data_IF_659987161873
#
_entry.id   IF_659987161873
#
_cell.length_a   1.000
_cell.length_b   1.000
_cell.length_c   1.000
_cell.angle_alpha   90.00
_cell.angle_beta   90.00
_cell.angle_gamma   90.00
#
_symmetry.space_group_name_H-M   'P 1'
#
loop_
_entity.id
_entity.type
_entity.pdbx_description
1 polymer ?
#
# COMPACT_ATOMS: atom_id res chain seq x y z
N UNK A 1 7.83 16.59 5.65
CA UNK A 1 6.64 15.26 4.97
C UNK A 1 6.73 14.00 4.56
N UNK A 2 6.86 12.76 4.73
CA UNK A 2 6.79 12.12 4.35
C UNK A 2 5.64 11.26 2.88
N UNK A 3 5.64 11.09 2.31
CA UNK A 3 4.80 10.50 1.26
C UNK A 3 4.92 8.80 1.38
N UNK A 4 3.41 8.30 1.63
CA UNK A 4 2.95 6.65 1.69
C UNK A 4 1.79 6.46 0.72
N UNK A 5 2.57 6.47 -1.32
CA UNK A 5 1.48 6.68 -1.50
C UNK A 5 0.87 8.54 -1.59
N UNK A 6 -0.86 8.14 -1.51
CA UNK A 6 -1.32 9.32 -1.74
C UNK A 6 -1.61 9.85 0.04
N UNK A 7 -0.76 9.40 0.70
CA UNK A 7 -1.32 9.64 2.32
C UNK A 7 -0.39 10.64 2.59
N UNK A 8 -0.11 11.35 3.37
CA UNK A 8 1.12 12.48 3.88
C UNK A 8 0.86 11.69 5.17
N UNK A 9 2.18 12.13 5.73
CA UNK A 9 2.93 11.98 6.66
C UNK A 9 3.56 13.12 7.04
N UNK A 10 3.10 14.06 8.92
CA UNK A 10 4.13 14.82 9.39
C UNK A 10 5.26 14.42 9.88
N UNK A 11 6.34 14.55 10.05
CA UNK A 11 8.03 14.08 10.23
C UNK A 11 8.16 15.22 11.39
N UNK A 12 9.15 15.28 12.14
CA UNK A 12 10.46 16.12 12.56
C UNK A 12 8.81 16.49 13.18
N UNK A 13 8.22 15.42 14.59
CA UNK A 13 7.35 15.91 15.46
C UNK A 13 7.29 14.47 16.33
N UNK A 14 7.35 14.23 17.61
CA UNK A 14 7.43 13.35 18.39
C UNK A 14 6.26 12.23 18.19
N UNK A 15 5.95 10.66 18.54
CA UNK A 15 5.32 10.39 18.70
C UNK A 15 3.96 10.02 19.08
N UNK A 16 2.62 10.12 18.92
CA UNK A 16 1.29 10.58 19.71
C UNK A 16 0.96 9.77 20.32
N UNK A 17 0.30 9.78 21.53
CA UNK A 17 -0.38 9.15 22.48
C UNK A 17 -0.87 7.83 21.64
N UNK A 18 -1.43 8.43 20.68
CA UNK A 18 -2.32 7.23 20.24
C UNK A 18 -1.68 6.27 19.27
N UNK A 19 -0.17 6.76 18.33
CA UNK A 19 0.46 5.84 18.01
C UNK A 19 1.44 4.91 18.96
N UNK A 20 1.48 5.15 20.53
CA UNK A 20 2.19 5.17 21.55
C UNK A 20 1.29 4.24 21.84
N UNK A 21 -0.13 3.93 21.95
CA UNK A 21 -1.07 2.88 22.48
C UNK A 21 -1.14 1.86 21.77
N UNK A 22 -0.81 1.97 20.42
CA UNK A 22 -0.82 1.11 19.40
C UNK A 22 0.39 0.27 18.78
N UNK A 23 1.36 0.42 20.01
CA UNK A 23 2.31 -0.12 20.09
C UNK A 23 2.45 -1.90 19.72
N UNK A 24 3.00 -2.09 19.05
CA UNK A 24 3.69 -3.37 18.75
C UNK A 24 4.68 -3.39 19.29
N UNK A 25 4.77 -4.50 20.13
CA UNK A 25 6.15 -4.87 21.29
C UNK A 25 6.30 -6.22 20.52
N UNK A 26 8.09 -5.98 20.17
CA UNK A 26 8.70 -7.02 19.61
C UNK A 26 9.12 -8.51 20.52
N UNK A 27 9.13 -7.81 21.74
CA UNK A 27 9.58 -8.75 22.66
C UNK A 27 8.48 -9.70 23.27
N UNK A 28 7.16 -8.93 23.14
CA UNK A 28 6.03 -9.45 23.87
C UNK A 28 5.59 -10.30 22.59
N UNK A 29 4.60 -11.69 22.96
CA UNK A 29 3.51 -12.12 21.25
C UNK A 29 1.81 -11.35 21.50
N UNK A 30 2.11 -10.76 20.25
CA UNK A 30 0.91 -10.20 19.69
C UNK A 30 -0.35 -11.06 19.38
N UNK A 31 -0.26 -12.43 19.17
CA UNK A 31 -0.77 -13.77 18.81
C UNK A 31 -0.28 -14.77 19.24
N UNK A 32 -1.23 -15.88 19.33
CA UNK A 32 -0.66 -17.16 19.95
C UNK A 32 -0.37 -17.84 18.51
N UNK A 33 -0.48 -17.50 17.33
CA UNK A 33 -0.49 -18.10 16.18
C UNK A 33 0.22 -17.38 15.35
N UNK A 34 1.40 -17.90 14.77
CA UNK A 34 2.07 -16.90 13.56
C UNK A 34 1.48 -17.21 12.25
N UNK A 35 0.85 -16.31 11.00
CA UNK A 35 0.38 -16.95 9.82
C UNK A 35 1.36 -16.17 8.80
N UNK A 36 1.72 -16.15 7.76
CA UNK A 36 1.88 -15.69 6.79
C UNK A 36 0.51 -15.32 5.73
N UNK A 37 0.05 -14.11 5.92
CA UNK A 37 -1.45 -13.95 5.01
C UNK A 37 -1.20 -13.13 3.37
N UNK A 38 -0.33 -13.94 3.21
CA UNK A 38 0.10 -13.60 1.64
C UNK A 38 0.46 -12.50 1.20
N UNK A 39 1.70 -12.44 2.51
CA UNK A 39 2.61 -10.84 2.46
C UNK A 39 4.06 -11.21 2.06
N UNK A 40 4.80 -12.22 1.88
CA UNK A 40 6.30 -13.11 1.94
C UNK A 40 6.16 -13.09 0.49
N UNK A 41 7.48 -12.29 -0.43
CA UNK A 41 8.20 -12.34 -1.53
C UNK A 41 8.94 -14.02 -1.51
N UNK A 42 9.91 -13.82 -0.48
CA UNK A 42 10.53 -14.89 -0.36
C UNK A 42 11.04 -14.86 0.83
N UNK A 43 11.30 -16.21 1.40
CA UNK A 43 12.01 -16.73 2.75
C UNK A 43 13.58 -17.35 2.52
N UNK A 44 14.14 -16.81 3.32
CA UNK A 44 15.95 -18.09 3.29
C UNK A 44 15.40 -18.23 5.05
N UNK A 45 16.82 -18.88 5.30
CA UNK A 45 17.30 -18.60 6.57
C UNK A 45 17.72 -17.27 7.80
N UNK A 46 17.81 -16.63 6.94
CA UNK A 46 18.86 -15.32 7.10
C UNK A 46 17.76 -14.25 7.04
N UNK A 47 17.00 -14.00 5.72
CA UNK A 47 15.93 -13.19 5.73
C UNK A 47 14.65 -13.10 5.24
N UNK A 48 13.55 -12.76 5.71
CA UNK A 48 12.11 -12.60 4.93
C UNK A 48 12.08 -11.56 4.29
N UNK A 49 11.69 -11.36 2.82
CA UNK A 49 11.10 -10.34 2.44
C UNK A 49 9.73 -10.17 2.04
N UNK A 50 8.88 -9.19 2.41
CA UNK A 50 7.66 -8.82 2.20
C UNK A 50 7.72 -7.88 1.38
N UNK A 51 6.17 -7.97 1.21
CA UNK A 51 5.05 -6.35 0.67
C UNK A 51 5.25 -5.31 1.41
N UNK A 52 5.62 -3.90 0.97
CA UNK A 52 4.87 -2.66 1.85
C UNK A 52 3.03 -2.76 1.54
N UNK A 53 2.56 -2.09 2.65
CA UNK A 53 0.87 -2.11 2.60
C UNK A 53 0.26 -1.70 0.81
N UNK A 54 0.87 -1.02 0.19
CA UNK A 54 0.21 -0.86 -0.64
C UNK A 54 0.49 -1.76 -2.31
N UNK A 55 0.82 -2.55 -1.99
CA UNK A 55 1.77 -3.64 -3.66
C UNK A 55 0.53 -4.25 -3.66
N UNK A 56 -1.00 -3.89 -2.99
CA UNK A 56 -2.01 -4.31 -3.90
C UNK A 56 -2.84 -3.14 -4.00
N UNK A 57 -3.03 -2.26 -3.75
CA UNK A 57 -3.43 -1.31 -4.31
C UNK A 57 -3.21 -0.30 -5.20
N UNK A 58 -2.08 -0.82 -5.84
CA UNK A 58 -2.03 -0.46 -7.12
C UNK A 58 -2.51 -0.68 -7.86
N UNK A 59 -2.67 0.27 -9.39
CA UNK A 59 -3.71 0.30 -10.73
C UNK A 59 -5.15 1.31 -9.91
N UNK A 60 -5.30 1.78 -9.09
CA UNK A 60 -6.14 2.86 -8.65
C UNK A 60 -5.97 4.50 -9.48
N UNK A 61 -4.59 4.33 -9.45
CA UNK A 61 -4.01 5.59 -9.83
C UNK A 61 -4.56 6.16 -11.82
N UNK A 62 -3.80 4.69 -12.25
CA UNK A 62 -5.20 4.43 -13.66
C UNK A 62 -6.72 4.65 -13.70
N UNK A 63 -7.00 3.98 -12.95
CA UNK A 63 -8.48 3.87 -12.74
C UNK A 63 -9.29 5.13 -12.59
N UNK A 64 -8.38 6.19 -11.92
CA UNK A 64 -8.85 7.50 -11.60
C UNK A 64 -8.63 8.35 -12.50
N UNK A 65 -7.08 8.49 -13.38
CA UNK A 65 -6.83 8.94 -14.85
C UNK A 65 -8.26 8.28 -15.97
N UNK A 66 -7.86 7.18 -16.09
CA UNK A 66 -9.08 6.64 -17.36
C UNK A 66 -10.59 6.79 -17.00
N UNK A 67 -11.13 7.30 -15.97
CA UNK A 67 -12.09 7.46 -15.88
C UNK A 67 -12.30 9.29 -15.31
N UNK A 68 -12.03 9.54 -14.29
CA UNK A 68 -12.20 11.33 -14.24
C UNK A 68 -11.00 11.80 -14.84
N UNK A 69 -9.85 11.71 -15.03
CA UNK A 69 -9.06 12.32 -15.80
C UNK A 69 -9.49 12.34 -17.32
N UNK A 70 -10.24 11.54 -17.91
CA UNK A 70 -10.56 11.44 -19.71
C UNK A 70 -11.66 12.36 -19.29
N UNK A 71 -12.77 12.20 -18.34
CA UNK A 71 -13.63 13.45 -18.31
C UNK A 71 -12.97 14.50 -18.23
N UNK A 72 -12.26 14.91 -17.37
CA UNK A 72 -11.48 16.12 -17.12
C UNK A 72 -11.37 16.92 -18.25
N UNK A 73 -10.18 15.62 -19.15
CA UNK A 73 -9.63 16.21 -20.85
C UNK A 73 -10.60 16.58 -21.39
N UNK A 74 -11.92 16.14 -21.37
CA UNK A 74 -12.96 16.07 -22.65
C UNK A 74 -13.73 17.50 -22.53
N UNK A 75 -13.93 17.76 -20.75
CA UNK A 75 -14.72 19.03 -20.61
C UNK A 75 -13.56 20.07 -20.86
N UNK A 76 -12.20 20.27 -20.64
CA UNK A 76 -11.38 20.86 -20.51
C UNK A 76 -11.63 21.32 -22.07
N UNK A 77 -11.31 20.57 -23.31
CA UNK A 77 -11.46 20.81 -24.73
C UNK A 77 -12.48 21.33 -25.14
N UNK A 78 -13.85 20.63 -24.80
CA UNK A 78 -15.02 21.19 -24.61
C UNK A 78 -15.23 22.86 -24.60
N UNK A 79 -14.84 23.50 -23.24
CA UNK A 79 -15.22 24.57 -22.97
C UNK A 79 -14.09 25.64 -23.69
N UNK A 80 -12.69 24.75 -23.90
CA UNK A 80 -12.05 26.01 -24.82
C UNK A 80 -12.27 26.15 -26.25
N UNK A 81 -13.17 25.18 -27.02
CA UNK A 81 -13.40 24.78 -28.34
C UNK A 81 -14.72 25.75 -27.96
N UNK A 82 -16.01 25.94 -26.92
CA UNK A 82 -17.11 26.68 -27.27
C UNK A 82 -16.68 28.35 -26.67
N UNK A 83 -15.16 28.50 -25.97
CA UNK A 83 -15.03 29.83 -25.80
C UNK A 83 -14.38 30.15 -27.48
N UNK A 84 -13.88 29.50 -27.96
CA UNK A 84 -13.34 29.88 -29.79
C UNK A 84 -14.56 29.88 -30.45
N UNK A 85 -15.42 28.66 -30.40
CA UNK A 85 -16.33 29.13 -31.27
C UNK A 85 -18.32 29.88 -30.87
N UNK A 86 -17.89 31.04 -29.86
CA UNK A 86 -18.82 31.34 -28.53
C UNK A 86 -20.25 32.11 -30.18
N UNK A 87 -21.84 31.26 -29.94
CA UNK A 87 -22.57 31.66 -30.43
C UNK A 87 -22.65 32.83 -30.67
N UNK A 88 -23.81 33.65 -31.97
CA UNK A 88 -23.86 34.59 -32.12
C UNK A 88 -24.52 35.33 -30.88
N UNK A 89 -25.81 34.52 -30.89
CA UNK A 89 -26.88 35.03 -29.84
C UNK A 89 -26.89 35.49 -28.57
N UNK A 90 -24.89 34.76 -28.09
CA UNK A 90 -24.64 35.49 -26.80
C UNK A 90 -24.06 36.98 -26.93
N UNK A 91 -22.98 37.45 -28.33
CA UNK A 91 -22.55 37.79 -28.69
C UNK A 91 -23.58 39.91 -28.28
N UNK A 92 -24.53 39.04 -29.46
CA UNK A 92 -25.82 40.03 -29.52
C UNK A 92 -26.85 40.42 -28.42
N UNK A 93 -26.54 39.43 -27.26
CA UNK A 93 -26.82 39.86 -25.75
C UNK A 93 -26.01 40.86 -24.85
N UNK A 94 -24.75 40.77 -25.53
CA UNK A 94 -23.64 41.77 -24.76
C UNK A 94 -23.06 41.09 -23.15
N UNK A 95 -23.43 39.73 -23.32
CA UNK A 95 -23.15 38.73 -22.58
C UNK A 95 -21.76 37.95 -22.06
N UNK A 96 -21.15 38.28 -23.81
CA UNK A 96 -19.88 37.10 -24.16
C UNK A 96 -18.96 37.62 -22.70
N UNK A 97 -18.36 38.66 -21.81
CA UNK A 97 -17.75 38.95 -20.66
C UNK A 97 -17.70 37.98 -19.61
N UNK A 98 -19.32 37.68 -19.31
CA UNK A 98 -19.83 36.43 -18.10
C UNK A 98 -19.62 34.99 -18.26
N UNK A 99 -20.08 35.05 -19.77
CA UNK A 99 -19.71 33.64 -20.56
C UNK A 99 -18.05 32.83 -20.36
N UNK A 100 -17.42 33.90 -20.92
CA UNK A 100 -15.87 33.87 -20.95
C UNK A 100 -15.40 33.48 -19.52
N UNK A 101 -15.55 34.55 -18.65
CA UNK A 101 -15.24 34.43 -17.23
C UNK A 101 -15.69 32.87 -16.68
N UNK A 102 -17.07 32.60 -16.97
CA UNK A 102 -17.59 31.22 -16.27
C UNK A 102 -16.58 29.91 -17.00
N UNK A 103 -16.51 30.14 -18.44
CA UNK A 103 -15.98 28.94 -18.94
C UNK A 103 -14.36 28.99 -18.77
N UNK A 104 -13.79 29.93 -18.41
CA UNK A 104 -12.26 30.13 -17.90
C UNK A 104 -12.39 29.41 -16.22
N UNK A 105 -13.27 29.65 -15.31
CA UNK A 105 -13.88 28.82 -14.30
C UNK A 105 -13.60 27.68 -14.23
N UNK A 106 -14.70 26.98 -15.23
CA UNK A 106 -14.77 25.63 -15.58
C UNK A 106 -13.17 24.91 -16.23
N UNK A 107 -12.98 25.22 -17.14
CA UNK A 107 -11.34 25.24 -17.42
C UNK A 107 -10.35 25.11 -16.51
N UNK A 108 -10.33 26.40 -15.82
CA UNK A 108 -9.49 25.81 -14.65
C UNK A 108 -9.74 24.51 -13.52
N UNK A 109 -11.35 24.85 -13.59
CA UNK A 109 -11.31 23.53 -12.34
C UNK A 109 -11.00 22.12 -12.97
N UNK A 110 -11.19 22.44 -14.88
CA UNK A 110 -11.27 20.89 -15.09
C UNK A 110 -9.38 20.45 -15.38
N UNK A 111 -8.45 21.81 -15.57
CA UNK A 111 -7.24 21.47 -15.74
C UNK A 111 -7.09 21.00 -14.02
N UNK A 112 -7.12 21.68 -13.53
CA UNK A 112 -6.47 21.12 -11.68
C UNK A 112 -7.55 19.68 -11.49
N UNK A 113 -8.60 19.44 -11.70
CA UNK A 113 -8.81 17.77 -11.56
C UNK A 113 -8.10 16.70 -12.83
N UNK A 114 -8.14 17.66 -13.56
CA UNK A 114 -6.77 16.88 -14.38
C UNK A 114 -5.54 16.21 -14.40
N UNK A 115 -5.08 17.28 -13.84
CA UNK A 115 -3.51 17.90 -12.79
C UNK A 115 -3.56 16.89 -11.34
N UNK A 116 -4.86 16.40 -10.97
CA UNK A 116 -5.13 15.43 -9.89
C UNK A 116 -4.98 14.41 -10.09
N UNK A 117 -5.65 14.09 -11.27
CA UNK A 117 -6.00 12.43 -11.65
C UNK A 117 -4.41 11.80 -12.40
N UNK A 118 -3.85 12.82 -13.48
CA UNK A 118 -2.45 12.98 -13.81
C UNK A 118 -1.10 12.28 -12.85
N UNK A 119 -1.10 13.19 -11.71
CA UNK A 119 -0.99 12.84 -10.66
C UNK A 119 -0.97 11.96 -9.85
N UNK A 120 -1.80 11.14 -10.13
CA UNK A 120 -2.70 9.86 -9.40
C UNK A 120 -1.85 8.37 -10.42
N UNK A 121 -2.30 8.56 -11.67
CA UNK A 121 -1.54 7.98 -12.56
C UNK A 121 -0.17 8.17 -12.47
N UNK A 122 0.57 8.69 -12.48
CA UNK A 122 2.42 8.87 -12.03
C UNK A 122 2.50 8.31 -10.84
N UNK A 123 2.00 8.21 -9.72
CA UNK A 123 2.42 7.95 -8.95
C UNK A 123 2.37 6.46 -8.29
N UNK A 124 1.23 5.82 -9.30
CA UNK A 124 0.71 4.70 -9.28
C UNK A 124 1.67 3.47 -10.66
N UNK A 125 1.67 4.17 -11.99
CA UNK A 125 2.41 4.01 -13.07
C UNK A 125 3.91 4.42 -12.76
N UNK A 126 5.07 4.25 -13.66
CA UNK A 126 6.43 4.79 -14.03
C UNK A 126 6.89 4.88 -12.37
N UNK A 127 6.54 3.98 -11.70
CA UNK A 127 7.07 4.17 -10.36
C UNK A 127 8.15 2.49 -10.18
N UNK A 128 7.63 1.78 -9.01
CA UNK A 128 8.17 0.27 -8.68
C UNK A 128 7.07 -0.63 -9.04
N UNK A 129 7.16 -1.65 -9.35
CA UNK A 129 5.98 -3.05 -8.97
C UNK A 129 5.94 -3.47 -7.65
N UNK A 130 7.03 -3.66 -7.22
CA UNK A 130 6.93 -3.63 -5.51
C UNK A 130 8.01 -2.97 -4.77
N UNK A 131 7.31 -2.18 -3.66
CA UNK A 131 8.35 -2.09 -2.64
C UNK A 131 8.72 -2.80 -1.58
N UNK A 132 9.59 -3.75 -1.76
CA UNK A 132 10.12 -4.85 -0.47
C UNK A 132 10.44 -4.47 0.46
N UNK A 133 10.30 -4.91 1.70
CA UNK A 133 10.75 -4.94 2.67
C UNK A 133 11.35 -5.95 3.41
N UNK A 134 12.99 -6.09 3.66
CA UNK A 134 13.54 -7.62 4.27
C UNK A 134 13.84 -7.34 5.79
N UNK A 135 13.38 -8.32 6.55
CA UNK A 135 13.52 -8.41 7.77
C UNK A 135 14.96 -9.86 8.17
N UNK A 136 16.24 -9.16 8.03
CA UNK A 136 17.36 -9.85 8.23
C UNK A 136 17.85 -10.23 9.38
N UNK A 137 17.61 -11.54 10.00
CA UNK A 137 17.58 -11.65 11.64
C UNK A 137 19.22 -11.98 11.60
N UNK A 138 20.23 -11.68 10.63
CA UNK A 138 21.42 -12.13 10.62
C UNK A 138 22.80 -10.81 11.58
N UNK A 139 21.99 -9.30 11.41
CA UNK A 139 22.91 -8.46 11.46
C UNK A 139 21.19 -7.70 12.24
N UNK A 140 20.00 -8.56 12.32
CA UNK A 140 18.78 -7.61 12.88
C UNK A 140 18.15 -6.71 12.98
N UNK A 141 18.24 -6.26 11.43
CA UNK A 141 18.19 -4.90 10.83
C UNK A 141 16.76 -5.25 9.89
N UNK A 142 16.28 -4.30 9.99
CA UNK A 142 14.92 -3.81 9.06
C UNK A 142 15.23 -2.65 7.72
N UNK A 143 15.26 -3.72 6.63
CA UNK A 143 15.56 -2.98 5.49
C UNK A 143 14.44 -2.80 4.73
N UNK A 144 13.60 -1.06 4.47
CA UNK A 144 12.93 -0.78 3.80
C UNK A 144 13.18 0.05 2.29
N UNK A 145 12.72 -0.45 1.53
CA UNK A 145 13.09 -0.60 -0.64
C UNK A 145 12.09 1.15 -0.23
N UNK A 146 12.80 1.98 -0.76
CA UNK A 146 12.29 3.34 -1.16
C UNK A 146 12.78 3.49 -2.76
N UNK A 147 13.98 3.39 -3.29
CA UNK A 147 14.12 3.26 -5.04
C UNK A 147 15.67 2.79 -4.92
N UNK A 148 15.76 3.18 -6.05
CA UNK A 148 17.19 2.63 -6.68
C UNK A 148 17.97 3.24 -6.88
N UNK A 149 19.12 2.96 -6.57
CA UNK A 149 20.37 3.79 -6.38
C UNK A 149 20.71 4.94 -4.88
N UNK A 150 21.47 5.29 -4.73
CA UNK A 150 22.48 5.82 -3.29
C UNK A 150 20.77 6.35 -2.27
N UNK A 151 21.39 5.81 -1.44
CA UNK A 151 20.26 6.36 -0.33
C UNK A 151 18.56 6.22 -0.35
N UNK A 152 18.57 5.06 -1.44
CA UNK A 152 17.45 4.37 -1.58
C UNK A 152 16.85 3.42 -0.52
N UNK A 153 17.36 2.76 0.17
CA UNK A 153 16.97 2.10 1.44
C UNK A 153 16.74 2.34 2.97
N UNK A 154 16.20 2.27 3.60
CA UNK A 154 15.74 2.80 5.00
C UNK A 154 16.44 1.11 5.64
N UNK A 155 17.32 1.38 6.88
CA UNK A 155 17.69 0.37 7.73
C UNK A 155 17.54 0.90 9.14
N UNK A 156 16.72 0.30 9.65
CA UNK A 156 16.54 0.26 10.90
C UNK A 156 16.76 -0.94 11.84
N UNK A 157 17.27 -0.49 12.89
CA UNK A 157 17.93 -2.06 13.96
C UNK A 157 16.57 -2.47 14.14
N UNK A 158 16.12 -3.94 14.29
CA UNK A 158 14.61 -4.06 14.88
C UNK A 158 14.58 -4.21 16.32
N UNK A 159 15.57 -3.65 17.11
CA UNK A 159 15.44 -3.30 18.37
C UNK A 159 15.23 -2.09 18.74
N UNK A 160 15.32 -1.22 17.89
CA UNK A 160 14.60 0.34 17.84
C UNK A 160 13.60 0.14 17.08
N UNK A 161 13.49 -0.50 16.24
CA UNK A 161 12.02 -0.10 15.33
C UNK A 161 10.67 0.03 16.16
N UNK A 162 10.57 1.38 15.90
CA UNK A 162 9.06 1.31 16.44
C UNK A 162 7.98 1.17 15.58
N UNK A 163 6.93 -0.27 15.75
CA UNK A 163 5.72 -0.91 15.41
C UNK A 163 4.72 -0.37 15.61
N UNK A 164 3.82 -0.05 14.53
CA UNK A 164 2.13 0.20 15.58
C UNK A 164 1.46 -0.03 14.11
N UNK A 165 0.00 -0.57 15.06
CA UNK A 165 -1.33 -0.75 13.73
C UNK A 165 -1.44 0.60 13.45
N UNK A 166 -1.64 1.34 12.38
CA UNK A 166 -2.31 2.24 11.87
C UNK A 166 -3.67 2.16 11.47
N UNK A 167 -4.74 2.98 12.36
CA UNK A 167 -6.05 2.94 12.01
C UNK A 167 -6.12 4.31 11.77
N UNK A 168 -6.75 3.77 10.10
CA UNK A 168 -7.27 5.09 9.40
C UNK A 168 -8.63 5.00 9.57
N UNK A 169 -9.30 6.18 10.00
CA UNK A 169 -10.70 6.60 9.43
C UNK A 169 -11.43 5.97 8.36
N UNK A 170 -12.85 5.88 8.30
CA UNK A 170 -13.41 5.32 7.37
C UNK A 170 -13.48 6.19 6.32
N UNK A 171 -13.57 5.74 5.05
CA UNK A 171 -13.27 5.81 4.09
C UNK A 171 -13.79 5.69 2.76
N UNK A 172 -13.77 6.08 1.68
CA UNK A 172 -14.54 5.33 0.18
C UNK A 172 -16.05 5.51 0.40
N UNK A 173 -16.38 4.35 -0.67
CA UNK A 173 -17.97 4.19 -0.90
C UNK A 173 -18.49 3.09 -0.42
N UNK A 174 -17.61 2.27 0.21
CA UNK A 174 -17.74 0.74 1.11
C UNK A 174 -17.91 1.71 2.99
N UNK A 175 -17.04 2.48 3.17
CA UNK A 175 -17.37 3.04 4.18
C UNK A 175 -16.30 2.29 5.22
N UNK A 176 -15.53 1.18 4.81
CA UNK A 176 -14.69 0.72 5.23
C UNK A 176 -12.94 1.47 6.11
N UNK A 177 -12.71 0.73 7.17
CA UNK A 177 -11.37 1.47 7.75
C UNK A 177 -10.30 0.38 7.81
N UNK A 178 -9.50 1.29 7.16
CA UNK A 178 -7.83 0.43 7.10
C UNK A 178 -6.76 0.32 8.03
N UNK A 179 -6.74 -0.77 8.07
CA UNK A 179 -5.61 -0.85 9.48
C UNK A 179 -4.54 -1.69 8.52
N UNK A 180 -2.83 -1.10 8.88
CA UNK A 180 -1.86 -2.00 8.59
C UNK A 180 -0.84 -1.69 9.70
N UNK A 181 0.11 -2.88 9.63
CA UNK A 181 1.32 -2.47 10.67
C UNK A 181 1.98 -1.31 10.08
N UNK A 182 2.64 -0.61 10.60
CA UNK A 182 3.39 0.68 10.29
C UNK A 182 4.88 0.74 11.18
N UNK A 183 5.80 1.20 10.44
CA UNK A 183 6.88 1.48 10.78
C UNK A 183 7.02 2.70 10.94
N UNK A 184 7.74 3.04 12.28
CA UNK A 184 8.23 4.73 12.05
C UNK A 184 9.52 5.08 12.43
N UNK A 185 10.88 5.77 11.32
CA UNK A 185 12.03 5.90 11.82
C UNK A 185 12.13 7.03 12.85
N UNK A 186 12.61 6.41 13.89
CA UNK A 186 12.86 7.67 14.87
C UNK A 186 14.66 8.28 14.61
N UNK A 187 15.10 9.39 14.64
CA UNK A 187 16.05 9.87 14.85
C UNK A 187 16.89 9.98 16.85
N UNK A 188 17.67 9.91 16.99
CA UNK A 188 18.59 10.12 18.20
C UNK A 188 17.57 10.79 19.46
N UNK A 189 16.59 11.45 19.01
CA UNK A 189 16.20 12.62 19.68
C UNK A 189 14.79 12.12 19.98
N UNK A 190 13.97 11.17 19.62
CA UNK A 190 13.18 10.19 19.34
C UNK A 190 11.68 10.74 18.42
N UNK A 191 12.22 11.84 17.54
CA UNK A 191 11.69 12.22 16.77
C UNK A 191 11.46 11.59 15.13
N UNK A 192 9.64 11.32 14.45
CA UNK A 192 9.66 10.72 13.61
C UNK A 192 10.16 11.22 12.43
N UNK A 193 11.61 10.83 11.75
CA UNK A 193 12.18 11.34 10.62
C UNK A 193 11.60 10.69 9.23
N UNK A 194 10.98 9.28 9.60
CA UNK A 194 10.44 8.75 8.20
C UNK A 194 9.39 7.36 8.52
N UNK A 195 8.53 6.86 7.80
CA UNK A 195 7.60 6.23 8.09
C UNK A 195 7.24 4.52 6.80
N UNK A 196 6.96 4.17 7.13
CA UNK A 196 6.39 2.53 5.98
C UNK A 196 5.71 2.42 6.70
N UNK A 197 4.94 1.57 5.42
CA UNK A 197 3.77 0.40 5.91
C UNK A 197 4.29 -0.99 5.31
N UNK A 198 3.81 -2.19 6.48
CA UNK A 198 4.22 -3.50 6.31
C UNK A 198 3.33 -4.16 5.70
N UNK A 199 3.33 -5.13 5.42
CA UNK A 199 2.54 -6.33 4.48
C UNK A 199 0.91 -5.63 4.11
N UNK A 200 0.04 -5.97 4.33
CA UNK A 200 -1.11 -6.37 3.78
C UNK A 200 -2.49 -5.20 4.90
N UNK A 201 -3.25 -4.68 3.75
CA UNK A 201 -4.04 -3.31 4.21
C UNK A 201 -5.27 -4.68 4.74
N UNK A 202 -5.56 -4.66 6.27
CA UNK A 202 -7.04 -4.98 6.20
C UNK A 202 -8.28 -3.64 6.33
N UNK A 203 -8.84 -4.31 5.42
CA UNK A 203 -9.80 -3.33 4.82
C UNK A 203 -11.62 -3.58 6.22
N UNK A 204 -11.89 -2.81 7.58
CA UNK A 204 -12.75 -3.21 8.12
C UNK A 204 -13.85 -2.58 7.74
N UNK A 205 -15.06 -3.24 7.17
CA UNK A 205 -16.17 -3.38 6.67
C UNK A 205 -17.09 -2.72 8.31
N UNK A 206 -17.04 -3.53 9.29
CA UNK A 206 -17.47 -3.24 10.97
C UNK A 206 -16.38 -2.91 11.36
N UNK A 207 -17.63 -2.35 13.01
CA UNK A 207 -16.03 -1.64 14.05
C UNK A 207 -15.22 -2.81 14.22
N UNK A 208 -14.27 -2.68 14.55
CA UNK A 208 -13.01 -3.90 15.47
C UNK A 208 -13.21 -4.12 16.16
N UNK A 209 -13.80 -3.58 17.09
CA UNK A 209 -15.09 -4.71 18.10
C UNK A 209 -15.48 -5.68 18.15
N UNK A 210 -16.37 -5.63 16.91
CA UNK A 210 -17.11 -6.38 16.46
C UNK A 210 -16.72 -8.08 16.01
N UNK A 211 -17.55 -9.17 16.23
CA UNK A 211 -16.63 -10.58 16.27
C UNK A 211 -16.07 -10.65 14.74
N UNK A 212 -16.49 -10.18 13.43
CA UNK A 212 -16.17 -9.86 12.12
C UNK A 212 -14.83 -8.88 12.12
N UNK A 213 -14.70 -8.25 13.35
CA UNK A 213 -13.74 -7.16 13.12
C UNK A 213 -12.44 -7.45 13.88
N UNK A 214 -12.57 -8.02 15.08
CA UNK A 214 -11.77 -9.29 15.51
C UNK A 214 -11.34 -9.84 14.95
N UNK A 215 -11.66 -10.73 14.00
CA UNK A 215 -11.37 -12.08 12.63
C UNK A 215 -10.05 -11.00 11.92
N UNK A 216 -10.78 -10.22 11.47
CA UNK A 216 -9.94 -9.29 10.54
C UNK A 216 -8.97 -8.80 11.03
N UNK A 217 -8.75 -8.10 12.56
CA UNK A 217 -7.72 -7.44 13.13
C UNK A 217 -6.22 -8.96 13.85
N UNK A 218 -6.91 -9.71 14.00
CA UNK A 218 -6.27 -11.52 14.16
C UNK A 218 -5.62 -12.14 12.84
N UNK A 219 -5.95 -11.75 12.02
CA UNK A 219 -5.14 -11.79 10.61
C UNK A 219 -3.92 -10.97 10.71
N UNK A 220 -3.88 -10.13 11.07
CA UNK A 220 -3.05 -8.51 10.85
C UNK A 220 -2.18 -8.72 11.62
N UNK A 221 -2.36 -9.27 13.09
CA UNK A 221 -1.54 -9.79 14.05
C UNK A 221 -0.79 -10.78 14.35
N UNK A 222 -1.68 -11.95 13.47
CA UNK A 222 -0.92 -13.11 13.30
C UNK A 222 0.56 -12.75 12.22
N UNK A 223 -0.03 -11.99 11.37
CA UNK A 223 1.08 -11.68 10.21
C UNK A 223 1.93 -10.79 10.68
N UNK A 224 2.21 -9.85 11.58
CA UNK A 224 3.21 -9.31 12.71
C UNK A 224 3.51 -10.75 13.61
N UNK A 225 3.40 -11.47 13.92
CA UNK A 225 3.50 -12.30 14.96
C UNK A 225 4.51 -13.52 13.97
N UNK A 226 4.32 -13.63 12.74
CA UNK A 226 4.91 -14.77 11.55
C UNK A 226 6.73 -13.15 11.54
N UNK A 227 6.68 -12.47 11.32
CA UNK A 227 7.90 -11.49 11.29
C UNK A 227 8.60 -11.30 12.41
N UNK A 228 7.93 -11.05 13.73
CA UNK A 228 8.54 -11.03 14.88
C UNK A 228 8.82 -12.66 15.09
N UNK A 229 8.40 -13.88 14.95
CA UNK A 229 9.10 -15.09 15.14
C UNK A 229 10.27 -15.43 14.45
N UNK A 230 10.05 -14.57 13.14
CA UNK A 230 11.11 -15.14 12.58
C UNK A 230 12.29 -14.27 12.91
N UNK A 231 12.22 -12.91 13.11
CA UNK A 231 13.13 -12.50 13.56
C UNK A 231 14.29 -12.70 15.10
N UNK A 232 13.31 -13.06 16.02
CA UNK A 232 13.87 -13.46 17.17
C UNK A 232 14.09 -14.59 17.24
N UNK A 233 13.32 -16.03 16.66
CA UNK A 233 13.46 -17.27 17.02
C UNK A 233 13.61 -18.05 15.84
N UNK A 234 13.87 -17.44 14.60
CA UNK A 234 14.41 -17.63 13.04
C UNK A 234 13.26 -18.73 12.77
N UNK A 235 13.86 -19.20 11.21
CA UNK A 235 12.74 -19.98 10.35
C UNK A 235 11.68 -21.13 10.76
N UNK A 236 12.74 -21.92 11.35
CA UNK A 236 12.03 -22.95 12.19
C UNK A 236 10.87 -22.85 13.57
N UNK A 237 11.07 -20.86 13.76
CA UNK A 237 9.39 -20.60 14.66
C UNK A 237 8.49 -20.24 14.18
N UNK A 238 8.66 -20.55 12.71
CA UNK A 238 7.49 -20.11 11.77
C UNK A 238 6.85 -21.32 11.16
N UNK A 239 6.14 -21.08 10.48
CA UNK A 239 5.07 -21.96 9.84
C UNK A 239 5.61 -22.15 8.12
N UNK A 240 6.43 -23.34 7.57
CA UNK A 240 5.97 -22.70 6.27
C UNK A 240 5.03 -21.85 5.19
N UNK A 241 6.18 -20.70 4.76
CA UNK A 241 5.18 -19.91 3.61
C UNK A 241 3.80 -20.66 2.83
N UNK A 242 2.43 -20.56 3.15
CA UNK A 242 1.34 -21.32 2.59
C UNK A 242 1.56 -20.84 0.81
N UNK A 243 1.82 -19.42 0.63
CA UNK A 243 1.98 -18.60 -0.57
C UNK A 243 2.65 -17.94 -0.71
N UNK A 244 3.47 -17.89 -1.71
CA UNK A 244 4.60 -16.65 -1.78
C UNK A 244 3.99 -15.69 -3.46
N UNK A 245 3.87 -14.26 -2.96
CA UNK A 245 4.03 -13.48 -3.44
C UNK A 245 4.62 -13.70 -4.76
N UNK A 246 3.94 -13.70 -5.87
CA UNK A 246 5.31 -13.61 -7.31
C UNK A 246 5.49 -12.12 -7.30
N UNK A 247 6.52 -12.38 -8.05
CA UNK A 247 7.26 -10.87 -8.49
C UNK A 247 7.01 -10.77 -9.82
N UNK A 248 6.79 -11.95 -10.62
CA UNK A 248 6.17 -12.21 -12.05
C UNK A 248 5.12 -11.09 -12.67
N UNK A 249 5.27 -9.96 -13.02
CA UNK A 249 4.33 -9.05 -14.07
C UNK A 249 3.62 -10.02 -14.75
N UNK A 250 2.33 -10.60 -14.68
CA UNK A 250 1.79 -11.16 -15.33
C UNK A 250 -0.04 -11.08 -15.30
N UNK A 251 -0.86 -10.98 -16.25
CA UNK A 251 -2.33 -10.70 -16.05
C UNK A 251 -2.98 -11.70 -15.26
N UNK A 252 -2.03 -13.12 -15.50
CA UNK A 252 -2.71 -14.17 -14.46
C UNK A 252 -2.57 -14.19 -12.93
N UNK A 253 -1.31 -13.48 -12.72
CA UNK A 253 -0.89 -13.12 -11.49
C UNK A 253 -1.42 -11.86 -10.44
N UNK A 254 -1.86 -11.06 -11.48
CA UNK A 254 -2.82 -9.95 -11.00
C UNK A 254 -3.91 -10.34 -11.00
N UNK A 255 -5.02 -11.19 -11.64
CA UNK A 255 -6.07 -11.73 -11.32
C UNK A 255 -5.83 -12.71 -9.70
N UNK A 256 -4.95 -13.76 -9.44
CA UNK A 256 -4.39 -14.11 -8.75
C UNK A 256 -5.04 -13.78 -7.53
N UNK A 257 -3.97 -12.47 -7.63
CA UNK A 257 -3.71 -11.47 -6.24
C UNK A 257 -4.97 -10.57 -5.90
N UNK A 258 -5.63 -10.23 -7.20
CA UNK A 258 -7.03 -9.24 -6.87
C UNK A 258 -8.23 -10.18 -6.29
N UNK A 259 -8.10 -11.40 -6.56
CA UNK A 259 -9.39 -12.46 -6.35
C UNK A 259 -9.17 -13.41 -5.05
N UNK A 260 -7.88 -13.23 -4.39
CA UNK A 260 -7.50 -13.64 -3.40
C UNK A 260 -8.57 -13.46 -2.34
N UNK A 261 -9.14 -14.98 -1.26
CA UNK A 261 -9.62 -15.63 -0.90
C UNK A 261 -11.62 -15.21 -1.60
N UNK A 262 -11.66 -15.23 -2.52
CA UNK A 262 -12.69 -15.00 -3.59
C UNK A 262 -13.36 -16.49 -3.39
N UNK A 263 -12.28 -17.39 -3.45
CA UNK A 263 -13.62 -18.63 -3.41
C UNK A 263 -13.99 -19.47 -1.95
N UNK A 264 -13.25 -18.66 -0.92
CA UNK A 264 -13.52 -19.02 0.32
C UNK A 264 -15.22 -18.58 0.18
N UNK A 265 -14.96 -16.94 0.14
CA UNK A 265 -16.46 -16.43 0.32
C UNK A 265 -17.48 -17.07 -0.67
N UNK A 266 -17.09 -17.23 -2.15
CA UNK A 266 -17.84 -18.14 -2.54
C UNK A 266 -18.69 -19.04 -1.88
N UNK A 267 -17.93 -20.42 -1.30
CA UNK A 267 -17.83 -21.39 -0.80
C UNK A 267 -18.89 -21.48 1.02
N UNK A 268 -18.68 -20.03 1.28
CA UNK A 268 -19.45 -19.75 2.46
C UNK A 268 -20.94 -20.38 2.33
N UNK A 269 -21.20 -20.34 1.58
CA UNK A 269 -23.09 -21.13 1.91
C UNK A 269 -23.63 -19.84 2.18
N UNK A 270 -23.04 -18.47 2.55
CA UNK A 270 -24.23 -17.51 2.88
C UNK A 270 -24.75 -16.56 1.42
N UNK A 271 -25.86 -16.57 0.79
CA UNK A 271 -26.43 -16.09 -0.11
C UNK A 271 -26.49 -14.69 -0.44
N UNK A 272 -25.92 -14.23 0.86
CA UNK A 272 -26.08 -12.45 0.85
C UNK A 272 -24.04 -12.22 0.31
N UNK A 273 -23.55 -13.00 0.75
CA UNK A 273 -21.57 -12.96 0.42
C UNK A 273 -21.71 -13.24 -0.96
N UNK A 274 -22.24 -14.67 -1.33
CA UNK A 274 -22.15 -14.94 -2.58
C UNK A 274 -22.73 -13.71 -3.13
N UNK A 275 -23.82 -13.22 -3.39
CA UNK A 275 -24.44 -12.12 -4.33
C UNK A 275 -23.42 -10.97 -4.44
N UNK A 276 -22.90 -10.58 -3.05
CA UNK A 276 -22.04 -9.54 -3.06
C UNK A 276 -20.67 -9.60 -3.93
N UNK A 277 -20.25 -11.08 -3.50
CA UNK A 277 -19.05 -11.77 -4.31
C UNK A 277 -18.90 -11.45 -5.58
N UNK A 278 -20.27 -11.99 -6.30
CA UNK A 278 -20.84 -11.72 -8.07
C UNK A 278 -20.74 -10.27 -8.20
N UNK A 279 -21.39 -9.24 -7.62
CA UNK A 279 -21.28 -7.85 -7.79
C UNK A 279 -20.27 -6.99 -7.75
N UNK A 280 -19.06 -8.22 -7.00
CA UNK A 280 -17.84 -7.27 -6.83
C UNK A 280 -16.89 -7.63 -8.21
N UNK A 281 -17.31 -8.88 -8.58
CA UNK A 281 -16.40 -9.32 -9.50
C UNK A 281 -15.98 -9.07 -10.83
N UNK A 282 -16.78 -7.58 -11.28
CA UNK A 282 -16.30 -7.07 -12.58
C UNK A 282 -15.82 -6.04 -12.15
N UNK A 283 -16.03 -5.24 -11.36
CA UNK A 283 -14.91 -4.11 -10.46
C UNK A 283 -13.80 -4.63 -10.04
N UNK A 284 -13.40 -5.74 -9.44
CA UNK A 284 -12.13 -6.45 -8.67
C UNK A 284 -11.51 -7.01 -10.60
N UNK A 285 -12.64 -7.35 -11.54
CA UNK A 285 -11.74 -7.55 -13.04
C UNK A 285 -11.04 -6.64 -13.33
N UNK A 286 -11.78 -5.43 -13.36
CA UNK A 286 -11.28 -4.31 -13.67
C UNK A 286 -10.05 -3.72 -13.09
N UNK A 287 -10.21 -3.58 -11.71
CA UNK A 287 -9.06 -3.34 -10.83
C UNK A 287 -7.83 -4.23 -11.03
N UNK A 288 -7.96 -5.57 -11.40
CA UNK A 288 -6.68 -6.66 -12.22
C UNK A 288 -5.98 -6.07 -13.11
N UNK A 289 -6.79 -5.80 -14.12
CA UNK A 289 -6.67 -5.35 -15.40
C UNK A 289 -5.73 -3.76 -14.97
N UNK A 290 -5.91 -2.98 -14.98
CA UNK A 290 -5.82 -1.95 -14.00
C UNK A 290 -3.68 -1.93 -13.37
N UNK A 291 -4.43 -2.80 -12.60
CA UNK A 291 -2.90 -3.59 -11.38
C UNK A 291 -2.15 -4.08 -12.45
N UNK A 292 -2.06 -4.90 -13.30
CA UNK A 292 -1.46 -5.38 -14.36
C UNK A 292 -0.49 -4.36 -15.33
N UNK A 293 -1.64 -3.50 -15.93
CA UNK A 293 -1.12 -1.94 -16.77
C UNK A 293 -0.45 -1.38 -15.93
N UNK A 294 -0.70 -1.25 -14.73
CA UNK A 294 0.32 -0.10 -13.78
C UNK A 294 1.46 -0.71 -13.28
N UNK A 295 1.24 -2.48 -13.35
CA UNK A 295 2.90 -2.59 -12.99
C UNK A 295 3.79 -3.16 -14.20
N UNK A 296 3.28 -3.00 -15.33
CA UNK A 296 3.97 -3.52 -16.49
C UNK A 296 4.95 -2.04 -17.05
N UNK A 297 4.30 -0.86 -16.77
CA UNK A 297 4.26 0.62 -16.70
C UNK A 297 5.86 0.70 -15.31
N UNK A 298 6.26 -0.26 -14.49
CA UNK A 298 6.83 0.38 -13.79
C UNK A 298 8.32 -0.70 -13.76
N UNK A 299 9.07 0.08 -13.07
CA UNK A 299 10.45 -0.40 -12.99
C UNK A 299 10.80 -1.63 -11.18
N UNK A 300 11.59 -2.48 -11.82
CA UNK A 300 12.00 -3.92 -10.77
C UNK A 300 12.84 -2.70 -9.79
N UNK A 301 12.25 -3.43 -8.24
CA UNK A 301 13.04 -2.55 -7.64
C UNK A 301 14.78 -3.66 -7.55
N UNK A 302 16.07 -3.24 -6.77
CA UNK A 302 17.14 -3.56 -7.33
C UNK A 302 17.89 -3.23 -5.56
N UNK A 303 18.06 -4.21 -5.11
CA UNK A 303 18.82 -3.94 -3.50
C UNK A 303 19.90 -3.55 -3.84
N UNK A 304 20.84 -2.68 -3.46
CA UNK A 304 21.89 -2.63 -2.93
C UNK A 304 23.20 -3.52 -2.63
N UNK A 305 23.98 -3.47 -3.33
CA UNK A 305 24.78 -5.01 -2.85
C UNK A 305 25.64 -4.84 -1.45
N UNK A 306 25.18 -3.90 -0.62
CA UNK A 306 25.22 -3.51 0.83
C UNK A 306 24.30 -4.66 1.35
N UNK A 307 23.21 -4.56 1.41
CA UNK A 307 21.61 -5.04 1.40
C UNK A 307 21.88 -6.71 1.10
N UNK A 308 22.23 -6.95 -0.24
CA UNK A 308 22.45 -8.26 -0.24
C UNK A 308 23.50 -9.04 0.35
N UNK A 309 24.85 -8.47 0.61
CA UNK A 309 25.45 -8.97 1.05
C UNK A 309 25.52 -9.37 2.86
N UNK A 310 24.66 -7.89 3.55
CA UNK A 310 24.31 -8.28 4.97
C UNK A 310 22.83 -9.26 5.41
N UNK A 311 22.21 -9.55 3.72
CA UNK A 311 21.44 -10.32 3.88
C UNK A 311 22.09 -11.92 4.03
N UNK A 312 22.49 -12.38 3.18
CA UNK A 312 23.39 -13.31 2.33
C UNK A 312 24.71 -13.72 3.42
N UNK A 313 25.55 -13.13 4.53
CA UNK A 313 26.59 -13.09 5.64
C UNK A 313 26.27 -14.68 5.81
N UNK A 314 27.52 -15.50 6.00
CA UNK A 314 27.21 -16.52 6.27
C UNK A 314 26.93 -16.76 7.99
N UNK A 315 26.39 -17.29 8.62
CA UNK A 315 25.62 -17.34 10.01
C UNK A 315 27.19 -17.26 11.02
N UNK A 316 27.66 -16.58 11.79
CA UNK A 316 28.27 -16.73 12.71
C UNK A 316 28.26 -17.88 13.41
N UNK A 317 29.24 -18.56 13.81
CA UNK A 317 28.96 -20.49 14.45
C UNK A 317 28.11 -19.40 16.03
N UNK A 318 27.55 -19.96 16.63
CA UNK A 318 26.87 -20.41 17.75
C UNK A 318 27.94 -20.75 18.91
N UNK A 319 28.31 -19.61 19.17
CA UNK A 319 29.56 -19.81 20.18
C UNK A 319 28.71 -20.49 22.17
N UNK A 320 28.97 -21.83 21.87
CA UNK A 320 28.74 -22.21 23.43
C UNK A 320 29.34 -22.16 24.33
N UNK A 321 28.08 -21.67 25.38
CA UNK A 321 28.47 -21.06 27.09
C UNK A 321 29.66 -22.38 26.92
N UNK A 322 30.93 -21.64 27.47
CA UNK A 322 31.51 -22.72 28.29
C UNK A 322 31.28 -22.84 29.69
#
# INVERSE_FOLDING_TARGET
MALDGHSRYKLNRPITDAESSARLHINERCADRAKSAGTVFEATDSYLEVCDGRYREKGWGLLAFSTAGVLFLCLVAMFMWMATHMPIAVREKGQEGVVYTLLAIFTLVGVCGLAVTVRALLVDCFNYTRKPIRFNRLDRTIYAFRHNGPGGVVSIPWDNAFLYIERKPRAGLAATSARVVRCLVLDDQGLVVGTFSIGKYVELAFDEDSPAGQLAMEELYQDFEYYRRFMQEGPSAVPPVAEFLTTEVSLRNSLKLQFDGASDLVKSGNPVVFLVTAIATLPTFILAVAYYIAQRTCREPVWPEEVERACNAAMPPKELPV
#
